data_IF_797220287475
#
_entry.id   IF_797220287475
#
_cell.length_a   1.000
_cell.length_b   1.000
_cell.length_c   1.000
_cell.angle_alpha   90.00
_cell.angle_beta   90.00
_cell.angle_gamma   90.00
#
_symmetry.space_group_name_H-M   'P 1'
#
loop_
_entity.id
_entity.type
_entity.pdbx_description
1 polymer ?
#
# COMPACT_ATOMS: atom_id res chain seq x y z
N UNK A 1 -8.12 11.16 -21.56
CA UNK A 1 -8.99 10.34 -20.40
C UNK A 1 -7.87 8.84 -19.92
N UNK A 2 -6.62 8.74 -20.47
CA UNK A 2 -6.05 8.21 -19.70
C UNK A 2 -5.21 8.52 -18.52
N UNK A 3 -5.06 10.08 -18.44
CA UNK A 3 -4.37 10.73 -17.44
C UNK A 3 -4.76 10.50 -15.98
N UNK A 4 -6.64 10.70 -16.17
CA UNK A 4 -7.55 10.69 -15.29
C UNK A 4 -7.37 9.06 -14.92
N UNK A 5 -7.47 8.16 -15.30
CA UNK A 5 -7.17 6.41 -15.41
C UNK A 5 -5.81 6.25 -13.59
N UNK A 6 -5.03 7.33 -14.63
CA UNK A 6 -3.72 6.73 -14.20
C UNK A 6 -3.53 7.15 -13.04
N UNK A 7 -4.46 8.86 -12.88
CA UNK A 7 -4.36 9.55 -11.14
C UNK A 7 -5.12 8.35 -9.93
N UNK A 8 -6.73 7.55 -10.88
CA UNK A 8 -7.55 6.79 -9.94
C UNK A 8 -7.10 5.89 -9.67
N UNK A 9 -5.77 5.18 -10.60
CA UNK A 9 -5.24 3.80 -9.83
C UNK A 9 -3.91 3.77 -9.10
N UNK A 10 -3.30 5.22 -9.22
CA UNK A 10 -2.37 5.49 -8.00
C UNK A 10 -3.27 5.85 -6.56
N UNK A 11 -3.77 6.43 -7.03
CA UNK A 11 -4.78 6.69 -5.40
C UNK A 11 -5.49 5.62 -5.25
N UNK A 12 -5.91 4.51 -5.79
CA UNK A 12 -6.36 2.99 -5.38
C UNK A 12 -5.22 2.85 -4.53
N UNK A 13 -3.54 2.54 -5.17
CA UNK A 13 -2.86 2.22 -4.83
C UNK A 13 -2.40 2.72 -3.53
N UNK A 14 -2.44 4.18 -3.45
CA UNK A 14 -2.17 4.50 -2.06
C UNK A 14 -2.97 4.71 -0.87
N UNK A 15 -4.65 4.56 -1.21
CA UNK A 15 -5.91 4.26 -0.51
C UNK A 15 -5.38 2.52 0.09
N UNK A 16 -5.06 1.58 -0.76
CA UNK A 16 -4.47 0.47 -0.26
C UNK A 16 -3.61 0.72 0.64
N UNK A 17 -1.86 0.67 0.38
CA UNK A 17 -1.41 0.46 0.84
C UNK A 17 -1.58 1.43 2.43
N UNK A 18 -2.02 2.67 2.88
CA UNK A 18 -1.90 3.57 3.86
C UNK A 18 -3.59 2.59 4.81
N UNK A 19 -4.29 2.55 3.80
CA UNK A 19 -5.53 1.57 4.62
C UNK A 19 -5.05 -0.20 5.40
N UNK A 20 -3.35 -0.35 4.61
CA UNK A 20 -3.36 -1.66 5.32
C UNK A 20 -2.54 -1.34 6.46
N UNK A 21 -1.39 -0.31 6.30
CA UNK A 21 -0.86 0.42 7.51
C UNK A 21 -1.48 0.80 8.52
N UNK A 22 -3.44 1.20 8.50
CA UNK A 22 -3.77 1.36 9.83
C UNK A 22 -4.48 0.29 10.48
N UNK A 23 -4.85 -0.89 8.83
CA UNK A 23 -5.34 -2.48 9.36
C UNK A 23 -4.56 -3.40 10.24
N UNK A 24 -3.01 -2.95 10.29
CA UNK A 24 -2.13 -3.73 11.07
C UNK A 24 -2.25 -3.42 12.14
N UNK A 25 -2.02 -2.07 12.23
CA UNK A 25 -2.43 -1.85 13.96
C UNK A 25 -3.77 -2.47 14.59
N UNK A 26 -4.99 -2.57 13.87
CA UNK A 26 -6.02 -2.66 14.12
C UNK A 26 -5.62 -4.74 14.48
N UNK A 27 -5.28 -5.09 14.14
CA UNK A 27 -5.03 -6.46 13.81
C UNK A 27 -3.63 -7.00 15.25
N UNK A 28 -2.91 -5.95 15.23
CA UNK A 28 -1.95 -6.10 16.31
C UNK A 28 -2.46 -6.20 17.68
N UNK A 29 -4.12 -5.18 17.50
CA UNK A 29 -4.36 -5.24 18.69
C UNK A 29 -5.54 -6.72 18.77
N UNK A 30 -6.02 -6.90 18.11
CA UNK A 30 -7.16 -7.82 18.19
C UNK A 30 -6.19 -9.05 18.46
N UNK A 31 -5.18 -8.84 17.74
CA UNK A 31 -3.93 -10.69 17.93
C UNK A 31 -3.50 -10.53 19.58
N UNK A 32 -3.28 -9.63 19.98
CA UNK A 32 -3.03 -9.54 21.40
C UNK A 32 -4.36 -9.65 22.57
N UNK A 33 -5.42 -9.46 21.97
CA UNK A 33 -6.49 -10.11 22.81
C UNK A 33 -7.44 -11.74 22.49
N UNK A 34 -7.21 -12.13 21.42
CA UNK A 34 -8.15 -13.21 21.03
C UNK A 34 -6.52 -14.15 20.61
N UNK A 35 -5.83 -14.66 20.25
CA UNK A 35 -5.52 -16.01 20.08
C UNK A 35 -3.94 -15.95 20.88
N UNK A 36 -3.38 -14.93 20.71
CA UNK A 36 -1.95 -14.49 20.96
C UNK A 36 -1.93 -13.94 22.93
N UNK A 37 -3.11 -13.84 23.85
CA UNK A 37 -3.00 -13.41 25.13
C UNK A 37 -2.15 -13.90 25.91
N UNK A 38 -1.39 -15.10 25.78
CA UNK A 38 -0.44 -15.41 26.27
C UNK A 38 1.03 -14.99 25.65
N UNK A 39 1.49 -14.41 24.53
CA UNK A 39 2.41 -13.68 24.33
C UNK A 39 2.56 -12.90 25.09
N UNK A 40 3.60 -12.43 25.15
CA UNK A 40 4.54 -10.61 25.54
C UNK A 40 4.02 -9.79 24.20
N UNK A 41 3.83 -8.69 24.60
CA UNK A 41 3.23 -7.25 23.75
C UNK A 41 4.65 -7.25 22.53
N UNK A 42 5.71 -7.67 23.01
CA UNK A 42 7.20 -7.32 22.67
C UNK A 42 7.06 -8.59 21.53
N UNK A 43 6.74 -9.57 21.50
CA UNK A 43 6.53 -10.73 20.54
C UNK A 43 5.48 -10.08 19.26
N UNK A 44 4.21 -9.54 19.70
CA UNK A 44 3.55 -9.00 18.81
C UNK A 44 4.14 -8.08 17.88
N UNK A 45 4.84 -6.98 18.49
CA UNK A 45 5.60 -5.95 18.02
C UNK A 45 6.51 -6.46 16.55
N UNK A 46 6.78 -7.61 16.70
CA UNK A 46 7.93 -8.07 15.26
C UNK A 46 6.87 -8.48 14.17
N UNK A 47 5.67 -8.80 14.42
CA UNK A 47 5.22 -8.92 12.92
C UNK A 47 5.07 -7.58 12.41
N UNK A 48 4.77 -6.72 12.80
CA UNK A 48 4.74 -5.07 12.11
C UNK A 48 6.53 -4.56 11.77
N UNK A 49 7.55 -5.11 12.71
CA UNK A 49 8.61 -4.56 12.52
C UNK A 49 9.22 -5.17 11.16
N UNK A 50 8.90 -6.52 11.03
CA UNK A 50 9.34 -7.52 10.47
C UNK A 50 8.43 -6.76 8.77
N UNK A 51 7.34 -6.54 9.28
CA UNK A 51 6.95 -5.95 7.85
C UNK A 51 7.27 -4.65 6.97
N UNK A 52 7.60 -3.76 7.99
CA UNK A 52 8.20 -2.58 7.74
C UNK A 52 9.70 -2.90 7.06
N UNK A 53 10.44 -3.68 7.82
CA UNK A 53 11.95 -4.08 7.07
C UNK A 53 11.52 -4.97 5.99
N UNK A 54 10.95 -5.85 5.25
CA UNK A 54 10.20 -6.09 4.14
C UNK A 54 9.78 -4.99 3.04
N UNK A 55 8.85 -4.32 3.88
CA UNK A 55 8.89 -3.63 2.66
C UNK A 55 9.90 -2.08 2.18
N UNK A 56 10.53 -2.07 3.30
CA UNK A 56 12.01 -1.01 2.91
C UNK A 56 12.72 -2.26 1.63
N UNK A 57 12.63 -3.61 1.95
CA UNK A 57 13.36 -4.76 0.91
C UNK A 57 12.87 -4.48 -0.14
N UNK A 58 11.69 -4.45 -0.54
CA UNK A 58 11.42 -4.60 -1.61
C UNK A 58 11.39 -3.28 -2.29
N UNK A 59 11.64 -2.31 -1.63
CA UNK A 59 12.17 -0.88 -2.65
C UNK A 59 12.86 -0.78 -3.71
N UNK A 60 14.28 -1.12 -3.44
CA UNK A 60 15.32 -1.23 -4.80
C UNK A 60 14.68 -2.60 -5.32
N UNK A 61 14.33 -4.00 -4.93
CA UNK A 61 13.75 -4.82 -6.12
C UNK A 61 12.54 -4.17 -7.13
N UNK A 62 11.54 -3.73 -6.52
CA UNK A 62 10.40 -2.77 -6.74
C UNK A 62 11.03 -2.04 -8.00
N UNK A 63 11.84 -0.73 -7.75
CA UNK A 63 12.56 0.08 -8.37
C UNK A 63 13.13 -0.48 -9.89
N UNK A 64 14.15 -1.41 -9.37
CA UNK A 64 14.52 -2.37 -11.09
C UNK A 64 13.45 -2.79 -11.58
N UNK A 65 12.28 -3.61 -11.00
CA UNK A 65 11.61 -4.24 -11.57
C UNK A 65 10.50 -3.14 -12.68
N UNK A 66 10.50 -1.86 -12.28
CA UNK A 66 9.51 -1.16 -12.11
C UNK A 66 10.60 -0.46 -14.07
N UNK A 67 11.87 -0.38 -13.76
CA UNK A 67 12.58 0.16 -14.91
C UNK A 67 12.80 -0.90 -15.77
N UNK A 68 12.47 -2.09 -15.77
CA UNK A 68 12.93 -2.77 -16.69
C UNK A 68 11.49 -3.11 -17.52
N UNK A 69 10.37 -3.39 -17.00
CA UNK A 69 9.14 -4.02 -17.20
C UNK A 69 8.17 -3.10 -17.31
N UNK A 70 8.47 -1.99 -16.52
CA UNK A 70 7.54 -1.03 -16.39
C UNK A 70 6.29 -0.72 -15.23
N UNK A 71 5.29 -0.46 -14.78
CA UNK A 71 4.91 -0.06 -14.08
C UNK A 71 4.03 -1.12 -13.53
N UNK A 72 3.08 -1.89 -15.17
CA UNK A 72 1.91 -2.94 -14.76
C UNK A 72 2.61 -3.83 -14.12
N UNK A 73 3.79 -4.61 -14.62
CA UNK A 73 4.01 -5.82 -13.70
C UNK A 73 4.17 -5.90 -12.50
N UNK A 74 4.69 -5.01 -11.54
CA UNK A 74 5.40 -4.80 -10.56
C UNK A 74 3.73 -4.83 -9.54
N UNK A 75 3.12 -4.22 -10.26
CA UNK A 75 1.68 -3.33 -9.78
C UNK A 75 0.36 -5.47 -9.53
N UNK A 76 0.55 -5.79 -10.93
CA UNK A 76 -0.26 -7.07 -10.83
C UNK A 76 0.07 -8.42 -9.70
N UNK A 77 1.40 -8.16 -10.04
CA UNK A 77 2.14 -9.52 -8.97
C UNK A 77 2.08 -8.92 -7.87
N UNK A 78 2.27 -7.65 -7.37
CA UNK A 78 2.21 -7.18 -5.97
C UNK A 78 0.91 -7.80 -5.55
N UNK A 79 -0.25 -7.13 -6.29
CA UNK A 79 -1.63 -7.25 -5.48
C UNK A 79 -1.95 -8.58 -5.47
N UNK A 80 -1.59 -9.66 -6.36
CA UNK A 80 -1.52 -11.08 -6.22
C UNK A 80 -1.11 -11.50 -4.83
N UNK A 81 0.14 -11.44 -4.69
CA UNK A 81 0.83 -11.55 -3.16
C UNK A 81 0.04 -11.21 -2.22
N UNK A 82 -0.18 -9.56 -2.28
CA UNK A 82 -0.35 -9.16 -1.15
C UNK A 82 -2.04 -9.86 -0.78
N UNK A 83 -2.99 -10.23 -1.34
CA UNK A 83 -4.12 -10.67 -1.24
C UNK A 83 -3.71 -12.32 -0.88
N UNK A 84 -2.92 -12.80 -1.28
CA UNK A 84 -2.82 -14.16 -1.13
C UNK A 84 -2.08 -14.30 0.34
N UNK A 85 -1.19 -13.30 0.59
CA UNK A 85 -0.47 -13.00 2.44
C UNK A 85 -1.76 -12.59 3.20
N UNK A 86 -2.65 -11.93 2.58
CA UNK A 86 -3.95 -11.83 3.69
C UNK A 86 -4.85 -12.97 3.31
N UNK A 87 -5.22 -13.70 2.85
CA UNK A 87 -5.86 -14.60 2.30
C UNK A 87 -5.54 -16.14 3.47
N UNK A 88 -4.15 -16.18 3.50
CA UNK A 88 -3.21 -17.64 4.07
C UNK A 88 -3.37 -16.49 5.77
N UNK A 89 -3.32 -15.31 5.83
CA UNK A 89 -3.33 -15.12 7.55
C UNK A 89 -4.41 -15.15 7.96
N UNK A 90 -5.86 -15.24 7.07
CA UNK A 90 -6.78 -15.70 7.73
C UNK A 90 -7.43 -16.53 8.05
N UNK A 91 -6.85 -17.81 6.91
CA UNK A 91 -6.43 -19.62 7.98
C UNK A 91 -5.58 -19.67 9.09
N UNK A 92 -4.57 -18.63 9.12
CA UNK A 92 -3.19 -19.29 10.39
C UNK A 92 -4.03 -18.73 11.80
N UNK A 93 -3.58 -19.95 12.42
CA UNK A 93 -3.98 -19.82 13.98
C UNK A 93 -2.73 -19.74 14.73
N UNK A 94 -1.49 -19.79 13.97
CA UNK A 94 -0.69 -19.56 15.18
C UNK A 94 0.48 -18.16 14.43
N UNK A 95 1.47 -17.51 15.55
CA UNK A 95 2.11 -16.67 15.83
C UNK A 95 3.13 -16.34 14.03
N UNK A 96 3.20 -17.74 14.03
CA UNK A 96 4.96 -17.94 12.92
C UNK A 96 3.99 -18.06 11.66
N UNK A 97 2.49 -18.45 11.74
CA UNK A 97 2.04 -18.63 10.37
C UNK A 97 1.98 -17.30 9.86
N UNK A 98 1.18 -16.16 10.57
CA UNK A 98 0.34 -14.93 10.30
C UNK A 98 1.86 -14.28 10.15
N UNK A 99 2.70 -14.51 10.88
CA UNK A 99 4.05 -13.53 10.61
C UNK A 99 5.15 -13.43 9.25
N UNK A 100 4.80 -14.79 8.75
CA UNK A 100 5.11 -15.60 7.34
C UNK A 100 4.65 -14.90 6.26
N UNK A 101 2.87 -15.15 6.39
CA UNK A 101 1.65 -14.57 5.43
C UNK A 101 1.62 -12.92 5.43
N UNK A 102 1.61 -13.06 6.37
CA UNK A 102 1.25 -10.91 6.74
C UNK A 102 2.57 -10.29 6.55
N UNK A 103 3.77 -10.50 7.68
CA UNK A 103 5.10 -9.67 7.90
C UNK A 103 5.61 -9.90 6.56
N UNK A 104 5.81 -11.23 5.64
CA UNK A 104 6.52 -11.69 4.50
C UNK A 104 5.68 -10.86 3.16
N UNK A 105 5.07 -12.13 3.17
CA UNK A 105 4.00 -12.51 1.47
C UNK A 105 3.35 -10.62 1.56
N UNK A 106 2.95 -10.60 2.38
CA UNK A 106 1.84 -9.17 2.23
C UNK A 106 2.68 -8.05 2.13
N UNK A 107 3.49 -7.90 3.17
CA UNK A 107 4.34 -7.07 2.95
C UNK A 107 5.69 -6.85 1.94
N UNK A 108 5.77 -7.78 1.04
CA UNK A 108 6.54 -7.64 -0.30
C UNK A 108 5.61 -7.37 -1.11
N UNK A 109 4.04 -8.07 -0.90
CA UNK A 109 3.24 -7.47 -2.22
C UNK A 109 2.98 -5.91 -2.18
N UNK A 110 2.93 -5.78 -0.81
CA UNK A 110 2.17 -3.85 -0.68
C UNK A 110 3.41 -2.77 -1.35
N UNK A 111 4.79 -3.69 -1.08
CA UNK A 111 6.15 -2.83 -1.64
C UNK A 111 6.40 -2.54 -2.86
N UNK A 112 6.09 -3.92 -3.58
CA UNK A 112 5.92 -3.77 -5.15
C UNK A 112 4.05 -2.54 -5.32
N UNK A 113 3.34 -2.78 -5.03
CA UNK A 113 2.25 -1.82 -5.01
C UNK A 113 2.42 -0.11 -5.37
N UNK A 114 3.11 0.04 -3.43
CA UNK A 114 3.39 1.36 -3.30
C UNK A 114 4.89 1.91 -4.54
N UNK A 115 5.83 0.80 -4.53
CA UNK A 115 6.60 1.38 -5.18
C UNK A 115 6.27 2.17 -7.23
N UNK A 116 5.69 1.39 -7.93
CA UNK A 116 4.99 1.86 -9.17
C UNK A 116 4.08 3.16 -8.85
N UNK A 117 3.01 3.39 -7.62
CA UNK A 117 2.16 4.02 -7.54
C UNK A 117 2.89 5.55 -7.33
N UNK A 118 3.36 5.03 -6.60
CA UNK A 118 4.75 6.65 -6.09
C UNK A 118 5.55 7.83 -7.21
N UNK A 119 6.18 6.01 -8.31
CA UNK A 119 6.81 6.81 -9.57
C UNK A 119 5.61 7.48 -10.70
N UNK A 120 4.88 6.52 -10.66
CA UNK A 120 3.78 7.39 -11.76
C UNK A 120 3.37 8.38 -11.31
N UNK A 121 2.76 9.05 -10.39
CA UNK A 121 2.31 10.04 -9.62
C UNK A 121 3.70 11.19 -9.70
N UNK A 122 4.45 10.72 -9.39
CA UNK A 122 5.76 11.27 -9.85
C UNK A 122 6.59 12.04 -10.93
N UNK A 123 5.99 11.60 -11.72
CA UNK A 123 6.43 11.30 -13.44
C UNK A 123 4.95 12.29 -14.16
N UNK A 124 3.80 12.21 -13.15
CA UNK A 124 2.80 12.94 -14.15
C UNK A 124 2.92 14.29 -13.69
N UNK A 125 3.17 14.15 -11.95
CA UNK A 125 2.90 15.38 -11.55
C UNK A 125 4.17 16.66 -10.93
N UNK A 126 5.37 16.38 -11.77
CA UNK A 126 6.43 16.84 -12.07
C UNK A 126 6.61 18.32 -11.08
N UNK A 127 5.11 19.00 -11.69
CA UNK A 127 5.41 20.34 -11.08
C UNK A 127 4.40 20.67 -9.88
N UNK A 128 3.57 19.98 -9.34
CA UNK A 128 2.83 20.14 -7.98
C UNK A 128 2.39 18.79 -7.50
N UNK A 129 3.86 17.81 -7.16
CA UNK A 129 4.00 16.56 -6.14
C UNK A 129 3.55 16.84 -4.64
N UNK A 130 3.74 17.60 -4.10
CA UNK A 130 3.21 17.75 -2.90
C UNK A 130 1.17 17.86 -2.45
N UNK A 131 0.87 18.61 -3.45
CA UNK A 131 -0.86 19.08 -3.60
C UNK A 131 -1.21 17.23 -4.29
N UNK A 132 -0.85 16.18 -5.14
CA UNK A 132 -0.54 15.32 -5.91
C UNK A 132 -1.11 14.65 -4.40
N UNK A 133 -0.03 14.31 -4.03
CA UNK A 133 -0.14 13.32 -2.84
C UNK A 133 -0.58 14.07 -2.10
N UNK A 134 -1.04 14.87 -1.32
CA UNK A 134 -1.89 15.73 -0.33
C UNK A 134 -3.81 15.63 -0.62
N UNK A 135 -3.73 15.32 -2.02
CA UNK A 135 -4.84 15.38 -2.73
C UNK A 135 -5.32 13.51 -2.66
N UNK A 136 -4.08 12.78 -2.94
CA UNK A 136 -4.58 11.23 -2.92
C UNK A 136 -4.89 10.85 -1.42
N UNK A 137 -3.76 11.53 -0.53
CA UNK A 137 -3.98 10.96 0.94
C UNK A 137 -5.21 12.01 1.65
N UNK A 138 -5.63 12.86 1.35
CA UNK A 138 -7.17 13.35 0.92
C UNK A 138 -8.18 12.63 1.24
N UNK A 139 -8.12 11.60 -0.68
CA UNK A 139 -8.67 10.91 -0.28
C UNK A 139 -9.12 9.45 0.21
N UNK A 140 -8.23 9.27 0.85
CA UNK A 140 -7.99 8.06 1.89
C UNK A 140 -9.30 8.79 3.49
N UNK A 141 -9.30 10.38 3.34
CA UNK A 141 -10.07 10.92 4.68
C UNK A 141 -11.34 10.78 4.31
N UNK A 142 -11.72 11.06 3.10
CA UNK A 142 -12.64 11.81 3.09
C UNK A 142 -14.07 10.77 2.61
N UNK A 143 -14.56 10.34 3.45
CA UNK A 143 -16.36 10.13 3.37
C UNK A 143 -16.92 11.08 2.80
N UNK A 144 -17.80 10.81 1.74
CA UNK A 144 -18.77 11.66 1.09
C UNK A 144 -19.57 12.33 2.09
N UNK A 145 -18.87 13.76 2.34
CA UNK A 145 -20.13 14.88 2.42
C UNK A 145 -19.38 16.24 2.19
N UNK A 146 -20.42 16.63 0.93
CA UNK A 146 -20.10 17.73 0.28
C UNK A 146 -18.73 18.76 -0.17
N UNK A 147 -18.57 18.94 -1.01
CA UNK A 147 -18.93 19.87 -1.92
C UNK A 147 -18.19 20.04 -3.41
N UNK A 148 -18.56 20.09 -4.33
CA UNK A 148 -18.31 20.37 -6.06
C UNK A 148 -17.67 21.65 -5.63
N UNK A 149 -16.50 21.39 -7.05
CA UNK A 149 -16.34 22.32 -7.98
C UNK A 149 -15.17 22.98 -7.49
N UNK A 150 -14.10 22.69 -8.01
CA UNK A 150 -13.20 23.31 -8.97
C UNK A 150 -12.42 22.29 -9.92
N UNK A 151 -12.28 21.91 -10.49
CA UNK A 151 -11.79 21.35 -11.75
C UNK A 151 -10.77 21.84 -12.07
N UNK A 152 -9.37 22.04 -11.49
CA UNK A 152 -8.42 23.02 -12.16
C UNK A 152 -7.91 22.73 -13.58
N UNK A 153 -7.69 23.74 -14.01
CA UNK A 153 -7.24 23.64 -15.66
C UNK A 153 -5.68 22.77 -15.97
N UNK A 154 -5.37 22.12 -15.42
CA UNK A 154 -4.10 21.68 -15.73
C UNK A 154 -3.66 20.10 -16.16
N UNK A 155 -4.94 19.31 -15.97
CA UNK A 155 -5.33 18.05 -16.70
C UNK A 155 -5.47 17.84 -18.52
N UNK A 156 -5.07 18.91 -19.28
CA UNK A 156 -4.63 19.17 -20.88
C UNK A 156 -3.67 19.44 -21.06
N UNK A 157 -2.63 19.42 -20.61
CA UNK A 157 -1.49 19.28 -20.69
C UNK A 157 0.00 18.72 -20.42
N UNK A 158 -0.04 16.86 -20.60
CA UNK A 158 1.44 16.49 -20.54
C UNK A 158 1.70 16.37 -21.72
N UNK A 159 2.84 15.75 -22.13
CA UNK A 159 3.27 15.98 -23.46
C UNK A 159 2.69 14.62 -24.30
#
# INVERSE_FOLDING_TARGET
>A
MQAWLCVAGSAAGYFSTFGWINAVGVFQEYYQRVPLRNYSPSTVVWIATTENFFLLVAGPFAGNLLDSYGPTLPLCIGTGLHVFGLMMASLSTEFYQILLSQGICSAIGTGFIFNPAAVVVNLWFSRRRGLAVALSSAAASSSPSSSTSSCPRWASHGP
#
